data_IF_770415709436
#
_entry.id   IF_770415709436
#
_cell.length_a   1.000
_cell.length_b   1.000
_cell.length_c   1.000
_cell.angle_alpha   90.00
_cell.angle_beta   90.00
_cell.angle_gamma   90.00
#
_symmetry.space_group_name_H-M   'P 1'
#
loop_
_entity.id
_entity.type
_entity.pdbx_description
1 polymer ?
#
# COMPACT_ATOMS: atom_id res chain seq x y z
N UNK A 1 -2.90 -11.89 35.99
CA UNK A 1 -3.03 -11.49 34.45
C UNK A 1 -2.86 -12.09 33.82
N UNK A 2 -4.04 -12.63 32.84
CA UNK A 2 -4.60 -13.81 32.43
C UNK A 2 -3.38 -13.07 30.75
N UNK A 3 -2.30 -13.67 30.32
CA UNK A 3 -1.63 -13.48 29.05
C UNK A 3 -3.20 -14.23 28.17
N UNK A 4 -3.76 -13.32 27.44
CA UNK A 4 -4.53 -14.05 26.16
C UNK A 4 -3.33 -14.62 25.06
N UNK A 5 -2.97 -15.79 25.44
CA UNK A 5 -1.90 -16.41 24.19
C UNK A 5 -2.80 -16.87 23.22
N UNK A 6 -2.52 -15.96 21.90
CA UNK A 6 -3.07 -16.17 21.03
C UNK A 6 -2.06 -17.84 20.66
N UNK A 7 -2.87 -18.73 20.31
CA UNK A 7 -2.53 -19.86 20.13
C UNK A 7 -2.03 -19.83 18.79
N UNK A 8 -0.95 -20.66 18.17
CA UNK A 8 0.20 -21.05 17.31
C UNK A 8 -0.86 -21.08 15.97
N UNK A 9 -2.02 -21.26 15.98
CA UNK A 9 -2.92 -21.77 15.33
C UNK A 9 -3.94 -20.29 14.95
N UNK A 10 -4.36 -19.48 15.77
CA UNK A 10 -4.95 -18.58 15.70
C UNK A 10 -5.07 -18.01 13.64
N UNK A 11 -3.49 -17.28 13.71
CA UNK A 11 -3.59 -16.69 12.40
C UNK A 11 -3.97 -17.68 11.49
N UNK A 12 -3.52 -18.98 11.05
CA UNK A 12 -3.94 -19.59 9.55
C UNK A 12 -5.23 -20.00 10.00
N UNK A 13 -5.62 -20.64 11.04
CA UNK A 13 -7.20 -20.32 11.63
C UNK A 13 -8.47 -19.30 10.97
N UNK A 14 -7.55 -17.96 10.94
CA UNK A 14 -8.15 -16.70 11.24
C UNK A 14 -8.11 -16.36 9.27
N UNK A 15 -6.99 -16.66 8.71
CA UNK A 15 -7.02 -16.33 7.23
C UNK A 15 -7.70 -17.39 6.39
N UNK A 16 -7.30 -18.93 6.96
CA UNK A 16 -8.93 -20.17 6.33
C UNK A 16 -10.02 -19.09 6.43
N UNK A 17 -10.83 -18.97 7.22
CA UNK A 17 -11.78 -18.51 7.75
C UNK A 17 -12.62 -17.35 6.73
N UNK A 18 -11.37 -16.07 6.61
CA UNK A 18 -11.23 -14.74 5.79
C UNK A 18 -10.97 -14.87 4.30
N UNK A 19 -10.34 -16.08 3.81
CA UNK A 19 -10.67 -16.85 2.41
C UNK A 19 -11.31 -17.47 2.12
N UNK A 20 -11.82 -18.23 2.62
CA UNK A 20 -13.36 -18.89 2.42
C UNK A 20 -14.90 -17.39 2.74
N UNK A 21 -14.25 -16.76 3.12
CA UNK A 21 -15.72 -15.77 3.26
C UNK A 21 -15.42 -14.70 1.83
N UNK A 22 -14.48 -14.77 1.91
CA UNK A 22 -14.06 -13.94 0.42
C UNK A 22 -14.63 -14.49 -0.87
N UNK A 23 -14.24 -16.18 -0.64
CA UNK A 23 -14.77 -16.85 -2.15
C UNK A 23 -16.34 -16.96 -2.25
N UNK A 24 -17.30 -16.93 -0.66
CA UNK A 24 -18.46 -17.05 -1.21
C UNK A 24 -19.10 -15.60 -1.20
N UNK A 25 -18.13 -14.54 -0.76
CA UNK A 25 -18.59 -13.46 -1.07
C UNK A 25 -18.82 -12.97 -3.15
N UNK A 26 -17.68 -13.99 -3.04
CA UNK A 26 -17.69 -13.88 -5.10
C UNK A 26 -18.62 -14.71 -5.73
N UNK A 27 -18.89 -15.28 -5.28
CA UNK A 27 -20.15 -16.18 -5.58
C UNK A 27 -22.00 -15.88 -5.14
N UNK A 28 -21.88 -15.06 -4.09
CA UNK A 28 -23.14 -14.48 -3.66
C UNK A 28 -23.70 -13.34 -3.61
N UNK A 29 -22.06 -12.31 -4.22
CA UNK A 29 -22.78 -11.30 -4.84
C UNK A 29 -21.78 -10.96 -6.19
N UNK A 30 -21.96 -11.29 -7.50
CA UNK A 30 -21.22 -11.25 -8.29
C UNK A 30 -21.47 -10.36 -9.02
N UNK A 31 -22.55 -9.52 -8.71
CA UNK A 31 -23.11 -8.19 -9.49
C UNK A 31 -22.23 -6.94 -8.15
N UNK A 32 -21.72 -7.19 -7.16
CA UNK A 32 -20.83 -6.21 -6.73
C UNK A 32 -19.83 -5.81 -7.66
N UNK A 33 -19.67 -4.16 -8.76
CA UNK A 33 -18.60 -3.96 -9.30
C UNK A 33 -17.93 -2.72 -9.01
N UNK A 34 -16.84 -2.15 -9.05
CA UNK A 34 -16.21 -1.28 -8.37
C UNK A 34 -16.63 0.28 -8.77
N UNK A 35 -17.08 -0.22 -9.96
CA UNK A 35 -17.74 1.30 -10.67
C UNK A 35 -18.93 1.45 -10.12
N UNK A 36 -19.47 0.50 -9.40
CA UNK A 36 -20.64 1.30 -8.53
C UNK A 36 -20.49 2.19 -7.74
N UNK A 37 -19.46 1.71 -6.99
CA UNK A 37 -18.66 2.92 -5.68
C UNK A 37 -18.01 3.76 -5.66
N UNK A 38 -17.30 3.71 -6.80
CA UNK A 38 -16.59 4.94 -7.09
C UNK A 38 -16.21 5.59 -7.89
N UNK A 39 -16.82 6.93 -7.55
CA UNK A 39 -17.11 8.32 -8.50
C UNK A 39 -15.00 8.45 -8.53
N UNK A 40 -14.89 7.75 -9.03
CA UNK A 40 -13.06 8.21 -8.67
C UNK A 40 -12.88 8.98 -10.14
N UNK A 41 -12.21 10.53 -9.73
CA UNK A 41 -12.12 10.68 -10.80
C UNK A 41 -10.68 11.03 -11.32
N UNK A 42 -10.10 9.78 -11.00
CA UNK A 42 -9.16 9.44 -11.31
C UNK A 42 -8.61 8.74 -12.64
N UNK A 43 -8.85 9.54 -13.90
CA UNK A 43 -8.61 9.14 -15.19
C UNK A 43 -7.35 8.20 -15.59
N UNK A 44 -6.24 7.91 -15.06
CA UNK A 44 -5.15 6.94 -15.08
C UNK A 44 -5.51 5.36 -14.21
N UNK A 45 -5.99 5.80 -13.00
CA UNK A 45 -6.81 4.38 -12.52
C UNK A 45 -7.92 3.86 -13.62
N UNK A 46 -8.90 4.39 -13.93
CA UNK A 46 -9.78 4.14 -14.77
C UNK A 46 -9.49 3.15 -15.99
N UNK A 47 -8.35 3.82 -16.93
CA UNK A 47 -7.61 3.52 -17.89
C UNK A 47 -6.84 2.09 -17.54
N UNK A 48 -6.12 2.54 -16.43
CA UNK A 48 -6.00 0.81 -15.82
C UNK A 48 -6.74 -0.26 -15.91
N UNK A 49 -7.28 0.21 -14.75
CA UNK A 49 -8.22 -0.63 -14.84
C UNK A 49 -9.16 -1.55 -15.98
N UNK A 50 -9.44 -0.56 -16.73
CA UNK A 50 -10.73 -0.57 -17.56
C UNK A 50 -9.73 -2.24 -18.83
N UNK A 51 -8.37 -1.56 -18.79
CA UNK A 51 -7.02 -2.05 -19.96
C UNK A 51 -6.91 -3.78 -19.13
N UNK A 52 -7.38 -4.16 -18.05
CA UNK A 52 -6.32 -4.95 -17.10
C UNK A 52 -7.18 -6.30 -16.83
N UNK A 53 -8.55 -6.13 -16.39
CA UNK A 53 -8.64 -7.06 -15.78
C UNK A 53 -10.09 -7.70 -15.66
N UNK A 54 -10.66 -9.04 -16.10
CA UNK A 54 -12.24 -9.63 -16.05
C UNK A 54 -12.44 -9.37 -13.85
N UNK A 55 -13.78 -9.34 -14.18
CA UNK A 55 -14.26 -9.07 -12.58
C UNK A 55 -13.53 -10.57 -11.55
N UNK A 56 -13.68 -11.76 -11.68
CA UNK A 56 -12.71 -12.63 -11.10
C UNK A 56 -11.09 -12.12 -10.48
N UNK A 57 -10.65 -11.89 -11.62
CA UNK A 57 -9.27 -11.47 -11.90
C UNK A 57 -9.02 -10.05 -10.90
N UNK A 58 -9.86 -9.27 -10.68
CA UNK A 58 -10.03 -7.97 -10.15
C UNK A 58 -10.03 -8.96 -9.00
N UNK A 59 -10.90 -9.17 -8.25
CA UNK A 59 -11.04 -9.81 -7.10
C UNK A 59 -9.64 -10.60 -6.02
N UNK A 60 -9.07 -11.43 -7.00
CA UNK A 60 -7.79 -12.26 -6.73
C UNK A 60 -6.95 -11.37 -6.75
N UNK A 61 -6.78 -10.18 -7.21
CA UNK A 61 -5.71 -8.92 -7.32
C UNK A 61 -5.83 -8.29 -5.76
N UNK A 62 -7.21 -7.74 -5.31
CA UNK A 62 -7.69 -7.57 -4.34
C UNK A 62 -7.11 -8.33 -2.79
N UNK A 63 -7.49 -9.43 -3.16
CA UNK A 63 -7.36 -10.38 -1.97
C UNK A 63 -5.62 -10.39 -1.80
N UNK A 64 -5.03 -10.13 -3.11
CA UNK A 64 -3.47 -10.80 -3.29
C UNK A 64 -2.92 -9.24 -1.91
N UNK A 65 -3.03 -8.05 -2.57
CA UNK A 65 -3.01 -7.09 -1.56
C UNK A 65 -3.07 -6.68 -0.35
N UNK A 66 -4.76 -7.19 -0.08
CA UNK A 66 -4.69 -7.45 1.55
C UNK A 66 -3.44 -8.12 1.99
N UNK A 67 -3.50 -9.69 1.43
CA UNK A 67 -2.87 -10.82 1.85
C UNK A 67 -0.76 -10.15 2.13
N UNK A 68 -0.63 -9.29 1.16
CA UNK A 68 0.89 -9.01 0.76
C UNK A 68 0.65 -7.49 2.39
N UNK A 69 -0.09 -6.61 2.99
CA UNK A 69 -0.16 -5.89 3.62
C UNK A 69 -0.43 -6.57 4.99
N UNK A 70 -0.97 -7.83 4.85
CA UNK A 70 -1.52 -8.35 6.24
C UNK A 70 0.29 -8.95 6.78
N UNK A 71 0.82 -9.87 5.61
CA UNK A 71 2.63 -10.15 5.81
C UNK A 71 3.13 -9.28 6.23
N UNK A 72 3.18 -7.65 5.82
CA UNK A 72 3.99 -6.64 5.82
C UNK A 72 4.28 -5.99 7.35
N UNK A 73 2.24 -6.18 7.27
CA UNK A 73 2.51 -5.80 9.24
C UNK A 73 2.87 -6.75 9.75
N UNK A 74 3.11 -8.11 9.96
CA UNK A 74 3.73 -9.23 10.17
C UNK A 74 5.55 -9.04 10.33
N UNK A 75 6.12 -8.80 9.52
CA UNK A 75 7.59 -8.44 8.78
C UNK A 75 7.79 -6.97 9.69
N UNK A 76 7.21 -5.71 9.35
CA UNK A 76 7.29 -4.40 10.69
C UNK A 76 7.16 -4.58 11.63
N UNK A 77 6.18 -5.43 12.47
CA UNK A 77 6.20 -5.17 13.74
C UNK A 77 7.74 -6.64 13.99
N UNK A 78 7.66 -7.23 13.55
CA UNK A 78 8.60 -8.42 14.33
C UNK A 78 10.22 -7.92 13.91
N UNK A 79 10.55 -6.66 12.95
CA UNK A 79 11.47 -6.34 12.68
C UNK A 79 11.96 -4.71 13.64
N UNK A 80 10.92 -4.37 13.67
CA UNK A 80 11.05 -3.02 14.51
C UNK A 80 10.46 -3.09 15.58
N UNK A 81 9.57 -3.97 16.01
CA UNK A 81 8.91 -4.10 17.50
C UNK A 81 8.04 -2.67 17.85
N UNK A 82 7.20 -2.14 16.85
CA UNK A 82 6.62 -1.15 17.16
C UNK A 82 5.39 -1.59 17.61
N UNK A 83 4.49 -2.32 17.91
CA UNK A 83 3.72 -2.99 19.08
C UNK A 83 4.12 -4.12 19.64
N UNK A 84 3.89 -3.97 21.08
CA UNK A 84 3.93 -4.75 21.93
C UNK A 84 3.19 -6.20 21.97
N UNK A 85 2.21 -6.25 21.17
CA UNK A 85 1.14 -7.29 21.18
C UNK A 85 2.00 -8.24 20.34
N UNK A 86 1.47 -9.21 19.70
CA UNK A 86 1.95 -10.60 19.05
C UNK A 86 1.84 -10.11 17.13
N UNK A 87 2.64 -10.28 16.61
CA UNK A 87 2.42 -9.80 15.38
C UNK A 87 1.25 -10.09 14.40
N UNK A 88 1.08 -11.66 14.93
CA UNK A 88 0.18 -12.43 14.40
C UNK A 88 -1.66 -12.22 14.93
N UNK A 89 -1.82 -11.48 16.49
CA UNK A 89 -2.59 -11.39 16.87
C UNK A 89 -3.25 -9.68 15.75
N UNK A 90 -2.40 -8.61 15.87
CA UNK A 90 -2.68 -7.59 14.89
C UNK A 90 -3.00 -8.17 13.89
N UNK A 91 -2.18 -8.98 12.90
CA UNK A 91 -2.79 -9.41 11.40
C UNK A 91 -4.36 -10.00 11.83
N UNK A 92 -4.11 -11.05 12.43
CA UNK A 92 -5.46 -11.29 12.73
C UNK A 92 -7.33 -10.52 12.73
N UNK A 93 -6.52 -9.46 13.43
CA UNK A 93 -7.67 -8.28 13.64
C UNK A 93 -7.83 -7.59 12.36
N UNK A 94 -6.67 -7.60 11.69
CA UNK A 94 -7.03 -6.66 10.08
C UNK A 94 -7.40 -7.65 8.95
N UNK A 95 -7.42 -8.84 9.30
CA UNK A 95 -8.03 -9.74 8.54
C UNK A 95 -9.78 -9.80 8.69
N UNK A 96 -9.99 -9.71 10.20
CA UNK A 96 -11.46 -10.16 10.22
C UNK A 96 -11.89 -8.64 9.99
N UNK A 97 -11.45 -7.31 10.23
CA UNK A 97 -11.85 -5.93 9.84
C UNK A 97 -12.67 -6.23 8.10
N UNK A 98 -11.20 -6.04 7.18
CA UNK A 98 -11.47 -6.31 5.94
C UNK A 98 -12.43 -6.89 5.72
N UNK A 99 -12.60 -8.23 6.19
CA UNK A 99 -13.28 -9.66 5.56
C UNK A 99 -14.74 -8.94 6.20
N UNK A 100 -15.32 -8.10 6.83
CA UNK A 100 -16.31 -7.82 7.26
C UNK A 100 -17.06 -6.54 6.35
N UNK A 101 -16.36 -6.04 5.93
CA UNK A 101 -17.17 -5.34 4.64
C UNK A 101 -16.74 -5.93 3.16
N UNK A 102 -17.65 -6.59 2.74
CA UNK A 102 -17.86 -6.85 1.67
C UNK A 102 -17.37 -6.06 0.21
N UNK A 103 -17.88 -4.58 0.47
CA UNK A 103 -17.40 -3.60 -0.85
C UNK A 103 -15.49 -3.32 -0.78
N UNK A 104 -14.85 -4.09 0.44
CA UNK A 104 -13.35 -4.39 0.20
C UNK A 104 -13.11 -5.61 -0.57
N UNK A 105 -13.95 -6.03 -0.32
CA UNK A 105 -12.99 -7.67 -1.52
C UNK A 105 -13.22 -6.75 -3.00
N UNK A 106 -13.60 -5.69 -3.06
CA UNK A 106 -13.02 -4.95 -4.77
C UNK A 106 -12.17 -4.18 -4.75
N UNK A 107 -11.16 -4.20 -6.19
CA UNK A 107 -10.18 -3.82 -5.78
C UNK A 107 -10.25 -2.16 -6.24
N UNK A 108 -9.59 -1.26 -5.07
CA UNK A 108 -9.72 0.38 -4.91
C UNK A 108 -8.09 0.56 -5.22
N UNK A 109 -8.33 1.91 -6.05
CA UNK A 109 -7.09 2.53 -6.53
C UNK A 109 -6.00 2.61 -4.79
N UNK A 110 -7.22 2.94 -3.40
CA UNK A 110 -6.61 3.37 -2.11
C UNK A 110 -6.01 1.70 -1.63
N UNK A 111 -6.04 0.71 -2.58
CA UNK A 111 -5.58 -0.29 -2.03
C UNK A 111 -4.27 -0.46 -2.32
N UNK A 112 -4.12 -0.29 -3.28
CA UNK A 112 -2.61 0.03 -4.04
C UNK A 112 -1.86 1.51 -3.21
N UNK A 113 -2.52 2.30 -3.45
CA UNK A 113 -1.53 3.63 -2.46
C UNK A 113 -1.36 2.68 -1.04
N UNK A 114 -2.22 2.47 -0.66
CA UNK A 114 -1.92 1.64 1.12
C UNK A 114 -1.12 0.45 1.24
N UNK A 115 -0.63 0.02 0.22
CA UNK A 115 0.51 -1.12 -0.14
C UNK A 115 1.59 0.47 -0.06
N UNK A 116 1.75 1.27 -1.20
CA UNK A 116 2.60 1.65 -1.68
C UNK A 116 3.33 2.48 -0.66
N UNK A 117 2.52 3.10 1.02
CA UNK A 117 2.46 3.52 2.10
C UNK A 117 3.13 2.93 2.80
N UNK A 118 2.66 1.54 2.99
CA UNK A 118 3.01 0.99 3.62
C UNK A 118 4.81 -0.13 3.36
N UNK A 119 4.55 0.08 2.23
CA UNK A 119 6.30 0.06 1.68
C UNK A 119 7.38 0.58 2.04
N UNK A 120 6.73 2.50 1.81
CA UNK A 120 7.37 3.54 2.18
C UNK A 120 8.03 3.23 3.55
N UNK A 121 6.61 3.49 4.51
CA UNK A 121 6.99 3.04 6.10
C UNK A 121 8.18 2.21 6.20
N UNK A 122 8.32 0.65 5.65
CA UNK A 122 9.12 -0.02 6.12
C UNK A 122 10.32 0.41 5.55
N UNK A 123 10.83 0.93 4.53
CA UNK A 123 12.25 1.35 4.40
C UNK A 123 12.57 2.72 4.94
N UNK A 124 11.75 3.34 5.39
CA UNK A 124 11.74 4.76 6.40
C UNK A 124 12.69 4.44 7.31
N UNK A 125 12.16 3.07 8.51
CA UNK A 125 12.72 2.41 9.49
C UNK A 125 13.68 1.95 9.18
N UNK A 126 13.76 0.94 8.30
CA UNK A 126 15.27 0.41 7.52
C UNK A 126 16.47 1.38 7.73
N UNK A 127 15.85 3.15 7.17
CA UNK A 127 17.23 3.46 7.27
C UNK A 127 17.50 4.27 8.73
N UNK A 128 16.85 3.90 9.65
CA UNK A 128 17.23 4.08 10.74
C UNK A 128 18.59 4.08 11.42
N UNK A 129 19.37 4.52 11.99
CA UNK A 129 21.12 4.85 12.36
C UNK A 129 21.99 4.61 11.06
N UNK A 130 21.53 4.18 9.87
CA UNK A 130 22.16 3.73 8.76
C UNK A 130 23.30 4.41 7.93
N UNK A 131 24.54 3.92 7.96
CA UNK A 131 25.59 5.48 7.37
C UNK A 131 25.33 5.01 5.54
N UNK A 132 24.66 4.14 5.01
CA UNK A 132 24.11 4.47 3.89
C UNK A 132 22.77 4.50 3.12
N UNK A 133 22.12 5.08 4.29
CA UNK A 133 20.65 5.65 4.35
C UNK A 133 19.82 5.60 2.84
N UNK A 134 20.61 6.60 1.94
CA UNK A 134 19.97 7.08 0.68
C UNK A 134 19.67 5.93 0.03
N UNK A 135 19.94 4.36 -0.35
CA UNK A 135 19.21 3.73 -1.24
C UNK A 135 17.70 3.77 -0.19
N UNK A 136 18.01 3.30 0.63
CA UNK A 136 16.39 3.13 1.89
C UNK A 136 15.47 4.17 1.77
N UNK A 137 15.76 5.74 1.76
CA UNK A 137 15.52 6.97 1.61
C UNK A 137 14.69 7.40 -0.02
N UNK A 138 15.71 6.37 -1.12
CA UNK A 138 15.25 6.42 -2.46
C UNK A 138 14.09 5.58 -2.21
N UNK A 139 13.97 4.52 -2.17
CA UNK A 139 12.61 3.93 -2.00
C UNK A 139 11.51 4.00 -1.44
N UNK A 140 11.96 4.35 -0.27
CA UNK A 140 10.61 5.15 0.73
C UNK A 140 10.19 6.02 -0.35
N UNK A 141 10.66 7.05 -0.65
CA UNK A 141 10.28 8.23 -1.21
C UNK A 141 9.69 7.31 -2.81
N UNK A 142 10.15 7.14 -3.41
CA UNK A 142 10.19 6.24 -4.94
C UNK A 142 7.89 5.95 -3.92
N UNK A 143 7.89 5.01 -3.36
CA UNK A 143 6.57 4.24 -2.99
C UNK A 143 5.71 5.89 -2.72
N UNK A 144 6.13 6.44 -1.94
CA UNK A 144 4.97 7.71 -1.52
C UNK A 144 4.70 8.64 -3.03
N UNK A 145 5.98 8.75 -3.72
CA UNK A 145 5.80 9.06 -5.31
C UNK A 145 4.39 8.72 -6.25
N UNK A 146 5.18 7.17 -6.15
CA UNK A 146 4.26 6.14 -6.59
C UNK A 146 2.55 6.38 -6.49
N UNK A 147 2.82 5.99 -5.19
CA UNK A 147 1.60 5.90 -4.22
C UNK A 147 0.62 7.73 -4.39
N UNK A 148 1.54 8.47 -4.57
CA UNK A 148 0.62 10.03 -4.85
C UNK A 148 0.07 10.09 -6.13
N UNK A 149 0.64 9.65 -7.39
CA UNK A 149 -0.19 9.54 -8.36
C UNK A 149 -1.53 9.10 -8.29
N UNK A 150 -1.73 7.90 -7.57
CA UNK A 150 -3.16 7.34 -7.23
C UNK A 150 -4.23 8.33 -6.51
N UNK A 151 -3.24 9.23 -5.15
CA UNK A 151 -3.80 9.80 -4.46
C UNK A 151 -2.46 11.16 -4.09
N UNK A 152 -3.32 12.30 -4.89
CA UNK A 152 -2.18 13.37 -4.89
C UNK A 152 -2.46 14.14 -2.85
N UNK A 153 -2.64 13.96 -1.82
CA UNK A 153 -2.86 13.91 -0.64
C UNK A 153 -1.30 13.34 0.16
N UNK A 154 -1.22 11.94 -0.06
CA UNK A 154 -0.08 11.29 -0.20
C UNK A 154 1.37 12.19 -0.38
N UNK A 155 1.00 13.33 -0.95
CA UNK A 155 2.26 14.22 -1.13
C UNK A 155 2.76 15.13 0.03
N UNK A 156 1.51 15.37 1.18
CA UNK A 156 1.93 16.20 1.56
C UNK A 156 2.64 14.83 3.13
N UNK A 157 2.69 14.08 3.01
CA UNK A 157 3.36 12.77 3.81
C UNK A 157 4.96 12.74 3.59
N UNK A 158 5.46 13.59 1.96
CA UNK A 158 6.69 13.24 1.90
C UNK A 158 7.46 14.38 3.17
N UNK A 159 6.32 15.48 3.06
CA UNK A 159 7.28 16.50 4.37
C UNK A 159 7.56 15.87 5.58
N UNK A 160 6.41 15.19 5.95
CA UNK A 160 6.54 14.34 7.42
C UNK A 160 7.27 13.41 7.37
N UNK A 161 7.87 12.68 6.01
CA UNK A 161 8.76 11.80 5.97
C UNK A 161 10.59 12.43 5.80
N UNK A 162 10.14 13.11 5.45
CA UNK A 162 12.19 14.30 5.94
C UNK A 162 11.82 14.65 7.36
N UNK A 163 10.89 15.27 7.73
CA UNK A 163 11.54 15.22 9.33
C UNK A 163 11.92 13.75 10.04
N UNK A 164 10.89 12.88 9.67
CA UNK A 164 11.20 11.44 10.57
C UNK A 164 12.68 11.30 9.57
N UNK A 165 12.77 11.24 8.26
CA UNK A 165 14.56 10.72 8.10
C UNK A 165 15.57 11.76 8.72
N UNK A 166 14.98 13.19 9.51
CA UNK A 166 16.06 13.78 9.90
C UNK A 166 16.16 13.60 11.56
N UNK A 167 15.33 13.00 12.02
CA UNK A 167 14.98 12.72 13.27
C UNK A 167 15.66 11.25 13.92
N UNK A 168 15.73 10.27 12.48
CA UNK A 168 16.25 8.92 12.47
C UNK A 168 18.15 9.19 12.04
N UNK A 169 18.62 10.45 11.85
CA UNK A 169 20.09 10.81 11.69
C UNK A 169 20.33 10.35 10.15
N UNK A 170 19.70 10.12 9.66
CA UNK A 170 19.46 8.94 8.44
C UNK A 170 19.80 10.28 7.33
N UNK A 171 19.46 11.93 7.35
CA UNK A 171 19.20 12.72 6.25
C UNK A 171 21.19 13.19 6.37
N UNK A 172 21.50 12.96 5.28
CA UNK A 172 22.95 13.38 4.98
C UNK A 172 22.47 14.38 3.51
N UNK A 173 23.06 14.87 3.00
CA UNK A 173 22.87 15.60 1.65
C UNK A 173 22.88 14.81 0.46
N UNK A 174 24.17 13.46 0.32
CA UNK A 174 23.40 12.27 -0.63
C UNK A 174 22.04 11.80 -0.20
N UNK A 175 21.42 11.77 0.75
CA UNK A 175 20.44 10.65 1.58
C UNK A 175 19.63 11.66 1.07
N UNK A 176 19.06 12.97 0.84
CA UNK A 176 18.17 13.77 0.93
C UNK A 176 18.25 14.29 -0.85
N UNK A 177 19.38 14.05 -1.49
CA UNK A 177 19.27 14.14 -3.19
C UNK A 177 18.32 12.48 -3.60
N UNK A 178 19.26 11.54 -2.73
CA UNK A 178 18.39 10.10 -3.07
C UNK A 178 16.91 10.26 -2.97
N UNK A 179 16.31 10.87 -2.02
CA UNK A 179 14.95 10.78 -1.42
C UNK A 179 14.25 11.79 -2.64
N UNK A 180 14.74 12.89 -3.04
CA UNK A 180 14.48 13.97 -3.83
C UNK A 180 14.16 13.03 -5.10
N UNK A 181 15.08 12.87 -5.66
CA UNK A 181 15.33 11.87 -6.94
C UNK A 181 14.35 10.44 -6.94
N UNK A 182 13.60 9.99 -5.88
CA UNK A 182 12.89 8.92 -5.31
C UNK A 182 11.68 9.57 -5.79
N UNK A 183 10.99 10.22 -4.87
CA UNK A 183 9.91 11.05 -5.36
C UNK A 183 9.58 11.41 -6.72
N UNK A 184 11.10 12.39 -7.53
CA UNK A 184 10.36 12.77 -8.54
C UNK A 184 10.26 12.06 -9.85
N UNK A 185 10.77 10.36 -9.49
CA UNK A 185 10.88 9.74 -10.26
C UNK A 185 9.47 8.87 -11.23
N UNK A 186 8.33 8.58 -10.35
CA UNK A 186 7.55 8.37 -10.85
C UNK A 186 6.73 9.46 -11.86
N UNK A 187 6.82 10.53 -11.10
CA UNK A 187 6.45 12.11 -12.32
C UNK A 187 7.24 12.20 -13.65
N UNK A 188 8.23 11.67 -13.40
CA UNK A 188 8.84 11.96 -14.87
C UNK A 188 8.48 10.42 -15.79
N UNK A 189 8.59 9.36 -14.86
CA UNK A 189 7.86 8.26 -16.00
C UNK A 189 6.22 8.74 -16.51
N UNK A 190 5.41 9.35 -15.71
CA UNK A 190 4.16 9.45 -15.92
C UNK A 190 4.17 10.97 -17.33
N UNK A 191 5.01 11.73 -16.82
CA UNK A 191 5.41 12.84 -17.92
C UNK A 191 6.11 12.00 -19.25
N UNK A 192 7.23 11.55 -18.87
CA UNK A 192 7.56 10.86 -20.49
C UNK A 192 6.31 10.11 -21.10
N UNK A 193 5.59 8.93 -20.48
CA UNK A 193 4.31 8.05 -21.12
C UNK A 193 3.43 9.35 -21.72
N UNK A 194 3.01 10.16 -20.99
CA UNK A 194 2.05 11.35 -21.54
C UNK A 194 2.50 11.87 -22.72
N UNK A 195 3.82 12.53 -22.61
CA UNK A 195 4.83 12.97 -23.60
C UNK A 195 4.57 11.96 -25.08
N UNK A 196 5.10 11.10 -24.97
CA UNK A 196 4.53 9.88 -25.95
C UNK A 196 3.94 9.63 -26.71
N UNK A 197 2.41 9.72 -25.83
CA UNK A 197 1.32 9.10 -26.14
C UNK A 197 0.62 10.37 -27.03
N UNK A 198 0.80 11.88 -26.66
CA UNK A 198 0.29 12.54 -27.07
C UNK A 198 -1.21 13.08 -26.30
N UNK A 199 -0.72 12.73 -24.40
CA UNK A 199 -2.07 11.95 -24.02
C UNK A 199 -1.45 13.34 -22.71
N UNK A 200 -1.54 14.77 -23.09
CA UNK A 200 -0.75 15.37 -22.17
C UNK A 200 -1.95 15.67 -21.17
N UNK A 201 -3.40 15.48 -21.34
CA UNK A 201 -4.60 15.44 -20.62
C UNK A 201 -4.27 14.77 -18.95
N UNK A 202 -3.95 13.70 -19.50
CA UNK A 202 -3.77 12.56 -18.07
C UNK A 202 -2.76 13.25 -17.37
N UNK A 203 -1.84 14.16 -17.59
CA UNK A 203 -0.93 15.13 -16.39
C UNK A 203 -1.51 16.13 -15.79
N UNK A 204 -2.65 16.86 -16.56
CA UNK A 204 -3.43 18.18 -15.79
C UNK A 204 -4.54 17.56 -15.30
N UNK A 205 -4.92 16.65 -15.19
CA UNK A 205 -5.88 16.37 -14.76
C UNK A 205 -5.91 14.59 -13.45
N UNK A 206 -4.91 14.88 -12.60
CA UNK A 206 -4.91 13.37 -11.77
C UNK A 206 -6.05 13.31 -11.16
#
# INVERSE_FOLDING_TARGET
QGQVTAGRWTLPIVVFICTLCWVLTSFLLPDLTASTVEDSTLSLWQSARDLLLPAWAERLVSYLIYAVIGYSLIELNNRFGIIRMRASMQTAIYFLLVTICPEMHLLYAGDIAALAFLFSIYFLFKSYQQPQAAGYLFYSFLFIGAGSLLFPQLTFLSVLWIFEAHRFQALKPRSFCGALLGWVLPYWFLFGHAFFYNQMELFYRP
#
